data_IF_687304299352
#
_entry.id   IF_687304299352
#
_cell.length_a   1.000
_cell.length_b   1.000
_cell.length_c   1.000
_cell.angle_alpha   90.00
_cell.angle_beta   90.00
_cell.angle_gamma   90.00
#
_symmetry.space_group_name_H-M   'P 1'
#
loop_
_entity.id
_entity.type
_entity.pdbx_description
1 polymer ?
#
# COMPACT_ATOMS: atom_id res chain seq x y z
N UNK A 1 -5.32 -22.54 -0.31
CA UNK A 1 -3.67 -22.80 0.39
C UNK A 1 -3.57 -22.64 1.56
N UNK A 2 -3.12 -23.87 2.42
CA UNK A 2 -3.15 -23.68 3.46
C UNK A 2 -1.60 -23.64 3.81
N UNK A 3 -0.89 -22.47 5.04
CA UNK A 3 0.84 -22.08 4.87
C UNK A 3 0.69 -22.84 6.23
N UNK A 4 2.09 -23.04 5.92
CA UNK A 4 3.06 -23.62 7.15
C UNK A 4 3.58 -22.48 8.10
N UNK A 5 3.26 -22.71 9.47
CA UNK A 5 4.28 -22.20 10.16
C UNK A 5 5.08 -22.59 10.76
N UNK A 6 6.52 -21.90 10.70
CA UNK A 6 7.50 -22.20 11.30
C UNK A 6 7.88 -21.22 12.29
N UNK A 7 8.39 -22.04 13.72
CA UNK A 7 8.51 -21.03 15.33
C UNK A 7 10.41 -20.92 15.09
N UNK A 8 10.68 -19.67 15.64
CA UNK A 8 12.63 -19.89 16.01
C UNK A 8 12.38 -20.13 17.41
N UNK A 9 13.53 -20.49 17.85
CA UNK A 9 13.53 -21.60 19.13
C UNK A 9 13.32 -19.99 19.98
N UNK A 10 13.70 -18.85 20.20
CA UNK A 10 12.95 -17.72 20.83
C UNK A 10 11.91 -17.54 20.58
N UNK A 11 10.76 -17.50 20.09
CA UNK A 11 9.58 -17.81 19.67
C UNK A 11 8.93 -18.69 21.00
N UNK A 12 9.50 -19.97 20.83
CA UNK A 12 9.15 -21.20 21.50
C UNK A 12 9.02 -21.00 23.15
N UNK A 13 9.95 -20.00 23.30
CA UNK A 13 10.70 -19.50 24.66
C UNK A 13 9.20 -18.44 25.24
N UNK A 14 9.33 -17.12 24.38
CA UNK A 14 7.64 -16.32 24.42
C UNK A 14 6.72 -17.17 24.88
N UNK A 15 6.32 -18.01 23.75
CA UNK A 15 4.77 -19.14 24.20
C UNK A 15 4.89 -19.15 25.49
N UNK A 16 6.03 -19.49 26.05
CA UNK A 16 5.86 -20.28 27.82
C UNK A 16 5.40 -19.21 28.66
N UNK A 17 5.70 -17.66 28.44
CA UNK A 17 5.28 -16.47 29.28
C UNK A 17 4.15 -16.06 28.95
N UNK A 18 4.00 -16.21 27.18
CA UNK A 18 2.48 -15.90 26.60
C UNK A 18 1.16 -16.28 27.23
N UNK A 19 1.91 -17.26 27.63
CA UNK A 19 0.69 -18.80 28.50
C UNK A 19 0.50 -18.24 29.76
N UNK A 20 1.93 -17.46 30.64
CA UNK A 20 1.44 -16.99 31.98
C UNK A 20 0.83 -15.43 32.11
N UNK A 21 0.89 -14.75 31.52
CA UNK A 21 -0.10 -13.91 30.75
C UNK A 21 -1.31 -13.83 30.48
N UNK A 22 -2.27 -14.79 30.33
CA UNK A 22 -3.52 -14.73 29.73
C UNK A 22 -4.05 -14.50 28.60
N UNK A 23 -2.24 -14.35 27.55
CA UNK A 23 -3.17 -13.98 26.30
C UNK A 23 -2.91 -15.17 25.25
N UNK A 24 -2.91 -16.14 25.84
CA UNK A 24 -3.22 -17.70 25.54
C UNK A 24 -4.09 -17.63 23.91
N UNK A 25 -5.46 -17.12 24.31
CA UNK A 25 -6.16 -17.51 23.63
C UNK A 25 -6.46 -16.35 22.24
N UNK A 26 -5.78 -15.27 22.46
CA UNK A 26 -5.83 -14.02 21.34
C UNK A 26 -3.99 -14.70 20.66
N UNK A 27 -3.01 -15.18 21.47
CA UNK A 27 -2.50 -15.42 20.40
C UNK A 27 -2.72 -16.78 19.55
N UNK A 28 -3.45 -17.33 20.05
CA UNK A 28 -3.68 -18.66 19.08
C UNK A 28 -4.99 -18.51 17.95
N UNK A 29 -5.82 -17.17 18.14
CA UNK A 29 -6.71 -16.46 17.19
C UNK A 29 -5.45 -16.02 16.09
N UNK A 30 -4.88 -15.51 16.25
CA UNK A 30 -3.89 -14.99 15.44
C UNK A 30 -2.94 -16.38 14.94
N UNK A 31 -2.39 -17.16 15.38
CA UNK A 31 -2.43 -18.38 14.82
C UNK A 31 -3.14 -19.23 13.44
N UNK A 32 -4.43 -18.87 13.93
CA UNK A 32 -5.03 -19.73 13.17
C UNK A 32 -5.62 -18.65 12.20
N UNK A 33 -5.70 -17.56 12.08
CA UNK A 33 -5.69 -16.78 10.50
C UNK A 33 -4.36 -16.84 10.02
N UNK A 34 -3.08 -17.07 10.36
CA UNK A 34 -1.96 -17.08 9.54
C UNK A 34 -1.72 -18.14 9.04
N UNK A 35 -2.70 -19.23 9.60
CA UNK A 35 -2.33 -20.48 8.49
C UNK A 35 -3.68 -20.61 7.59
N UNK A 36 -4.57 -19.54 7.54
CA UNK A 36 -5.42 -20.03 6.99
C UNK A 36 -4.92 -18.79 5.46
N UNK A 37 -4.95 -17.49 5.42
CA UNK A 37 -4.47 -16.44 4.77
C UNK A 37 -3.49 -15.73 5.22
N UNK A 38 -2.51 -15.21 5.33
CA UNK A 38 -1.44 -14.23 6.63
C UNK A 38 -1.52 -12.85 5.45
N UNK A 39 -2.25 -12.36 4.23
CA UNK A 39 -2.99 -11.35 3.58
C UNK A 39 -3.98 -11.10 4.34
N UNK A 40 -5.16 -11.56 4.89
CA UNK A 40 -6.51 -11.58 5.25
C UNK A 40 -5.86 -9.57 5.99
N UNK A 41 -7.29 -9.03 5.37
CA UNK A 41 -7.27 -7.84 6.37
C UNK A 41 -7.30 -8.02 7.83
N UNK A 42 -6.45 -7.84 8.75
CA UNK A 42 -6.59 -8.06 10.04
C UNK A 42 -7.82 -7.52 10.86
N UNK A 43 -8.46 -7.97 11.88
CA UNK A 43 -9.22 -7.91 12.30
C UNK A 43 -9.29 -5.97 13.09
N UNK A 44 -9.98 -5.40 13.25
CA UNK A 44 -10.20 -4.07 13.77
C UNK A 44 -9.36 -3.67 15.02
N UNK A 45 -8.03 -3.10 15.00
CA UNK A 45 -7.27 -3.21 16.46
C UNK A 45 -8.17 -2.56 17.86
N UNK A 46 -7.40 -2.61 18.82
CA UNK A 46 -8.16 -2.03 20.25
C UNK A 46 -7.14 -0.92 20.17
N UNK A 47 -7.52 0.41 20.44
CA UNK A 47 -6.66 1.64 20.84
C UNK A 47 -5.96 1.36 21.88
N UNK A 48 -4.57 1.49 22.11
CA UNK A 48 -4.10 1.20 23.42
C UNK A 48 -4.24 2.22 24.12
N UNK A 49 -4.86 1.84 25.60
CA UNK A 49 -5.62 2.71 26.45
C UNK A 49 -4.58 2.51 27.38
N UNK A 50 -4.07 3.85 27.97
CA UNK A 50 -3.12 4.16 29.20
C UNK A 50 -1.70 5.30 29.26
N UNK A 51 -1.37 5.77 29.45
CA UNK A 51 -0.10 6.36 29.65
C UNK A 51 1.06 5.88 28.81
N UNK A 52 1.23 6.23 27.60
CA UNK A 52 2.02 5.80 26.54
C UNK A 52 3.40 6.78 26.29
N UNK A 53 3.31 7.61 27.42
CA UNK A 53 4.59 8.14 27.48
C UNK A 53 6.07 7.60 27.22
N UNK A 54 6.31 7.76 25.82
CA UNK A 54 7.32 6.79 25.60
C UNK A 54 7.21 5.60 24.79
N UNK A 55 6.43 4.83 24.84
CA UNK A 55 5.78 3.91 24.03
C UNK A 55 5.59 3.92 22.55
N UNK A 56 6.76 3.97 21.93
CA UNK A 56 6.13 3.50 20.35
C UNK A 56 5.76 2.40 19.95
N UNK A 57 4.45 2.41 19.41
CA UNK A 57 3.87 1.16 19.27
C UNK A 57 4.48 0.59 17.94
N UNK A 58 4.73 -0.04 17.77
CA UNK A 58 5.75 -0.32 16.54
C UNK A 58 4.22 -1.46 15.74
N UNK A 59 3.47 -1.01 15.77
CA UNK A 59 2.30 -1.49 14.32
C UNK A 59 2.11 -0.54 13.63
N UNK A 60 2.98 0.34 13.21
CA UNK A 60 2.99 1.45 12.04
C UNK A 60 3.25 1.52 10.67
N UNK A 61 3.66 0.51 10.54
CA UNK A 61 3.64 -0.20 8.90
C UNK A 61 2.24 -1.19 8.73
N UNK A 62 0.96 -0.67 8.13
CA UNK A 62 0.10 -0.89 7.86
C UNK A 62 0.33 -0.66 6.07
N UNK A 63 0.24 -1.42 5.40
CA UNK A 63 0.23 -1.63 3.98
C UNK A 63 -0.37 -0.41 3.46
N UNK A 64 0.14 1.35 2.99
CA UNK A 64 0.03 1.99 2.92
C UNK A 64 -0.45 1.73 1.09
N UNK A 65 -1.77 2.29 0.44
CA UNK A 65 -1.68 2.32 -0.72
C UNK A 65 -2.15 4.05 -0.66
N UNK A 66 -1.19 4.32 -1.91
CA UNK A 66 -1.20 5.96 -2.44
C UNK A 66 -1.92 5.55 -4.14
N UNK A 67 -2.33 6.65 -4.47
CA UNK A 67 -3.02 6.83 -5.21
C UNK A 67 -2.70 8.16 -6.02
N UNK A 68 -2.43 8.65 -7.07
CA UNK A 68 -1.83 9.48 -7.87
C UNK A 68 -2.50 9.35 -9.71
N UNK A 69 -3.08 10.71 -9.97
CA UNK A 69 -3.17 10.88 -11.25
C UNK A 69 -2.65 11.66 -12.12
N UNK A 70 -1.90 11.24 -13.31
CA UNK A 70 -1.19 12.49 -14.17
C UNK A 70 -1.76 12.11 -15.37
N UNK A 71 -1.97 13.44 -16.42
CA UNK A 71 -2.11 13.04 -18.37
C UNK A 71 -0.66 12.34 -18.19
N UNK A 72 0.48 12.80 -18.31
CA UNK A 72 1.56 12.10 -18.48
C UNK A 72 2.03 12.51 -19.94
N UNK A 73 1.86 13.60 -20.83
CA UNK A 73 1.26 13.94 -22.17
C UNK A 73 3.17 13.83 -22.30
N UNK A 74 3.66 14.88 -21.82
CA UNK A 74 5.27 15.09 -22.25
C UNK A 74 5.74 14.69 -20.43
N UNK A 75 6.74 13.88 -20.61
CA UNK A 75 7.74 13.15 -19.37
C UNK A 75 9.01 13.63 -18.96
N UNK A 76 8.91 14.50 -17.69
CA UNK A 76 10.36 15.39 -17.58
C UNK A 76 10.27 15.59 -16.01
N UNK A 77 11.77 15.96 -15.12
CA UNK A 77 11.81 15.75 -14.03
C UNK A 77 10.89 15.80 -13.02
N UNK A 78 9.62 16.77 -12.90
CA UNK A 78 8.63 17.02 -12.46
C UNK A 78 7.85 16.00 -12.50
N UNK A 79 7.57 15.07 -13.15
CA UNK A 79 7.01 13.87 -12.81
C UNK A 79 7.52 12.71 -11.95
N UNK A 80 8.66 12.87 -12.39
CA UNK A 80 9.74 11.85 -11.61
C UNK A 80 9.65 12.29 -10.13
N UNK A 81 9.89 13.26 -9.87
CA UNK A 81 9.86 14.05 -8.38
C UNK A 81 8.57 13.46 -7.67
N UNK A 82 7.64 13.82 -8.60
CA UNK A 82 6.22 13.76 -7.80
C UNK A 82 6.10 12.28 -7.13
N UNK A 83 6.06 11.18 -8.18
CA UNK A 83 6.02 9.82 -8.55
C UNK A 83 7.09 9.33 -7.15
N UNK A 84 8.16 9.67 -7.12
CA UNK A 84 9.05 9.94 -6.18
C UNK A 84 8.91 9.82 -4.46
N UNK A 85 8.38 11.10 -4.37
CA UNK A 85 7.39 11.52 -2.96
C UNK A 85 6.15 10.73 -3.06
N UNK A 86 5.46 10.40 -3.88
CA UNK A 86 4.04 9.68 -3.80
C UNK A 86 4.95 8.11 -2.66
N UNK A 87 5.55 7.67 -3.57
CA UNK A 87 5.86 6.40 -3.30
C UNK A 87 7.15 6.31 -2.02
N UNK A 88 7.00 7.15 -1.66
CA UNK A 88 7.69 7.57 -0.07
C UNK A 88 6.67 7.86 0.73
N UNK A 89 5.65 8.54 0.85
CA UNK A 89 4.59 8.35 1.30
C UNK A 89 3.70 7.10 1.41
N UNK A 90 3.91 6.05 0.41
CA UNK A 90 3.74 4.89 0.59
C UNK A 90 4.40 4.08 1.77
N UNK A 91 5.65 4.81 1.54
CA UNK A 91 6.83 3.25 2.55
C UNK A 91 7.14 2.59 1.58
N UNK A 92 8.03 1.47 2.14
CA UNK A 92 9.15 0.31 1.94
C UNK A 92 8.10 -0.46 1.27
N UNK A 93 7.34 -0.92 2.07
CA UNK A 93 5.96 -1.30 1.52
C UNK A 93 4.81 -1.18 1.07
N UNK A 94 4.68 -0.33 0.95
CA UNK A 94 3.31 0.32 0.38
C UNK A 94 3.65 0.72 -1.04
N UNK A 95 2.11 0.87 -1.95
CA UNK A 95 2.22 0.81 -3.23
C UNK A 95 1.73 1.92 -3.45
N UNK A 96 2.35 2.39 -4.58
CA UNK A 96 1.61 3.52 -5.70
C UNK A 96 1.05 2.93 -7.31
N UNK A 97 -0.57 3.63 -6.65
CA UNK A 97 -1.10 3.36 -7.91
C UNK A 97 -1.16 4.78 -8.62
N UNK A 98 -0.80 4.61 -9.77
CA UNK A 98 -1.17 5.45 -10.76
C UNK A 98 -2.44 5.67 -11.33
N UNK A 99 -2.79 6.45 -11.98
CA UNK A 99 -4.14 6.72 -13.03
C UNK A 99 -3.92 7.62 -14.20
N UNK A 100 -3.55 7.35 -15.36
CA UNK A 100 -3.66 8.00 -16.37
C UNK A 100 -4.47 7.93 -16.74
N UNK A 101 -4.91 9.78 -17.32
CA UNK A 101 -6.32 10.43 -17.50
C UNK A 101 -6.60 10.01 -19.05
N UNK A 102 -8.05 9.32 -19.37
CA UNK A 102 -8.07 9.22 -21.02
C UNK A 102 -8.13 10.16 -21.60
N UNK A 103 -8.06 10.22 -22.97
CA UNK A 103 -8.20 11.43 -23.92
C UNK A 103 -9.11 12.04 -24.01
N UNK A 104 -10.30 11.65 -23.85
CA UNK A 104 -12.04 12.05 -23.42
C UNK A 104 -11.67 12.95 -22.37
N UNK A 105 -11.64 12.37 -21.54
CA UNK A 105 -11.33 13.13 -20.08
C UNK A 105 -10.59 14.40 -20.11
N UNK A 106 -9.73 14.73 -21.15
CA UNK A 106 -8.45 15.79 -21.09
C UNK A 106 -9.31 16.85 -22.20
N UNK A 107 -9.81 16.26 -23.45
CA UNK A 107 -10.45 16.61 -24.36
C UNK A 107 -11.51 17.57 -23.60
N UNK A 108 -12.43 16.98 -23.32
CA UNK A 108 -13.43 17.56 -22.41
C UNK A 108 -12.94 19.04 -21.39
N UNK A 109 -11.81 18.84 -20.87
CA UNK A 109 -11.65 19.94 -19.96
C UNK A 109 -10.43 21.09 -20.75
N UNK A 110 -9.94 20.28 -21.36
CA UNK A 110 -8.42 21.46 -22.46
C UNK A 110 -8.90 21.93 -23.65
N UNK A 111 -10.16 21.07 -24.17
CA UNK A 111 -10.69 21.58 -25.67
C UNK A 111 -9.54 20.70 -26.71
N UNK A 112 -8.59 20.02 -26.28
CA UNK A 112 -7.89 19.44 -27.46
C UNK A 112 -7.31 17.92 -26.93
N UNK A 113 -7.06 17.12 -27.43
CA UNK A 113 -6.28 15.75 -27.48
C UNK A 113 -4.82 15.88 -26.61
N UNK A 114 -4.27 15.03 -26.03
CA UNK A 114 -3.19 14.89 -26.14
C UNK A 114 -2.07 14.63 -27.01
N UNK A 115 -0.75 14.94 -27.47
CA UNK A 115 0.07 14.46 -27.96
C UNK A 115 0.42 13.28 -28.11
N UNK A 116 0.58 12.77 -27.03
CA UNK A 116 0.91 10.72 -27.04
C UNK A 116 -0.61 10.42 -26.39
N UNK A 117 -0.58 9.17 -27.62
CA UNK A 117 -2.06 8.23 -27.27
C UNK A 117 -1.57 7.72 -25.69
N UNK A 118 -3.24 8.10 -25.68
CA UNK A 118 -3.28 6.79 -23.88
C UNK A 118 -2.52 6.05 -23.72
N UNK A 119 -1.97 4.70 -25.05
CA UNK A 119 -1.42 3.68 -24.72
C UNK A 119 -0.43 4.07 -24.37
N UNK A 120 0.93 5.07 -25.15
CA UNK A 120 2.10 5.44 -24.92
C UNK A 120 2.34 6.23 -23.92
N UNK A 121 0.94 7.04 -23.19
CA UNK A 121 1.41 7.40 -21.91
C UNK A 121 0.85 6.52 -20.64
N UNK A 122 0.26 5.20 -21.04
CA UNK A 122 -0.09 4.30 -19.95
C UNK A 122 1.50 3.42 -19.49
N UNK A 123 2.19 3.03 -21.20
CA UNK A 123 3.64 2.46 -21.39
C UNK A 123 4.06 3.41 -20.41
N UNK A 124 4.64 4.45 -21.09
CA UNK A 124 5.51 5.57 -19.99
C UNK A 124 5.71 5.02 -18.31
N UNK A 125 3.85 5.40 -17.85
CA UNK A 125 3.63 5.10 -16.70
C UNK A 125 3.98 3.66 -15.64
N UNK A 126 3.94 2.91 -17.00
CA UNK A 126 4.28 1.70 -16.28
C UNK A 126 5.56 1.43 -16.57
N UNK A 127 6.78 1.90 -17.17
CA UNK A 127 7.53 1.53 -17.08
C UNK A 127 8.49 2.63 -15.82
N UNK A 128 8.23 3.25 -15.36
CA UNK A 128 8.90 3.95 -14.32
C UNK A 128 9.03 3.47 -12.93
N UNK A 129 9.65 2.88 -12.50
CA UNK A 129 10.58 2.58 -11.01
C UNK A 129 9.39 2.71 -9.64
N UNK A 130 9.17 3.66 -9.56
CA UNK A 130 8.40 4.16 -8.46
C UNK A 130 6.64 3.63 -8.74
N UNK A 131 6.25 3.57 -9.71
CA UNK A 131 5.13 2.86 -10.22
C UNK A 131 5.02 1.27 -9.98
N UNK A 132 3.42 1.09 -8.85
CA UNK A 132 3.62 -0.49 -8.93
C UNK A 132 2.50 -1.09 -9.66
N UNK A 133 1.66 -0.23 -9.77
CA UNK A 133 0.61 -0.20 -11.27
C UNK A 133 -0.27 0.89 -11.70
N UNK A 134 -0.77 0.85 -12.70
CA UNK A 134 -1.15 1.49 -13.47
C UNK A 134 -2.36 1.20 -13.87
N UNK A 135 -3.59 2.31 -13.56
CA UNK A 135 -5.11 2.37 -14.43
C UNK A 135 -5.47 3.23 -15.16
N UNK A 136 -6.52 3.43 -15.51
CA UNK A 136 -6.99 4.38 -16.10
C UNK A 136 -8.08 4.87 -15.04
N UNK A 137 -7.60 6.52 -15.55
CA UNK A 137 -8.69 7.42 -15.17
C UNK A 137 -9.50 7.97 -15.83
N UNK A 138 -10.83 8.01 -15.89
CA UNK A 138 -11.89 8.29 -17.10
C UNK A 138 -12.40 9.62 -16.28
N UNK A 139 -12.43 10.29 -15.70
CA UNK A 139 -12.51 11.34 -15.36
C UNK A 139 -11.31 12.57 -13.82
N UNK A 140 -11.83 13.52 -14.15
CA UNK A 140 -10.97 14.39 -13.58
C UNK A 140 -11.44 14.28 -12.05
N UNK A 141 -10.85 14.27 -11.09
CA UNK A 141 -10.67 14.33 -9.60
C UNK A 141 -10.43 15.72 -9.26
N UNK A 142 -11.72 16.31 -9.26
CA UNK A 142 -11.53 17.66 -8.66
C UNK A 142 -12.88 17.68 -7.95
#
# INVERSE_FOLDING_TARGET
>A
MTWTLHYTKQAQKDAKKLASSGLKAKAQALLAILEQDPWQNPPPFEKLVGDLSGAYSQLEDCMKIVYSYYVMDLLHTGHLLMLKNSKAIAGPDGRLVVGIVSDEAIEQQKGRPPLLSFRERLELAQSIRYVDSVVQQVQLLC
#
